data_IF_499150971298
#
_entry.id   IF_499150971298
#
_cell.length_a   1.000
_cell.length_b   1.000
_cell.length_c   1.000
_cell.angle_alpha   90.00
_cell.angle_beta   90.00
_cell.angle_gamma   90.00
#
_symmetry.space_group_name_H-M   'P 1'
#
loop_
_entity.id
_entity.type
_entity.pdbx_description
1 polymer ?
#
# COMPACT_ATOMS: atom_id res chain seq x y z
N UNK A 1 32.96 12.76 -14.32
CA UNK A 1 31.45 12.29 -14.82
C UNK A 1 30.79 12.60 -13.43
N UNK A 2 29.82 13.46 -13.47
CA UNK A 2 28.61 13.72 -12.29
C UNK A 2 28.41 12.20 -11.73
N UNK A 3 28.21 11.94 -10.37
CA UNK A 3 27.69 10.99 -9.85
C UNK A 3 26.29 10.92 -9.88
N UNK A 4 25.36 10.44 -10.55
CA UNK A 4 23.93 10.56 -10.37
C UNK A 4 23.34 10.19 -9.17
N UNK A 5 22.66 10.93 -8.45
CA UNK A 5 21.82 10.85 -7.62
C UNK A 5 21.19 9.58 -7.17
N UNK A 6 20.43 9.40 -5.66
CA UNK A 6 19.64 8.14 -5.43
C UNK A 6 18.58 8.36 -5.32
N UNK A 7 17.35 7.30 -5.84
CA UNK A 7 16.00 7.56 -5.67
C UNK A 7 15.33 6.54 -4.44
N UNK A 8 15.52 7.25 -3.67
CA UNK A 8 14.99 6.38 -2.35
C UNK A 8 13.44 6.23 -1.84
N UNK A 9 13.33 5.07 -2.15
CA UNK A 9 11.69 4.66 -2.08
C UNK A 9 11.21 4.67 -0.02
N UNK A 10 10.57 5.69 0.03
CA UNK A 10 10.32 6.15 1.44
C UNK A 10 8.41 5.59 1.68
N UNK A 11 8.94 4.73 2.78
CA UNK A 11 7.50 4.40 3.23
C UNK A 11 7.13 5.37 3.83
N UNK A 12 5.65 5.39 3.66
CA UNK A 12 4.31 5.92 4.53
C UNK A 12 3.81 5.12 5.75
N UNK A 13 3.06 6.03 6.61
CA UNK A 13 2.22 5.34 7.32
C UNK A 13 1.17 4.38 6.65
N UNK A 14 0.14 3.51 7.23
CA UNK A 14 -0.91 2.66 6.92
C UNK A 14 -2.07 3.50 6.79
N UNK A 15 -2.16 4.52 7.87
CA UNK A 15 -3.31 5.08 7.72
C UNK A 15 -3.00 6.44 8.30
N UNK A 16 -4.12 7.87 9.05
CA UNK A 16 -3.66 8.96 8.70
C UNK A 16 -3.98 9.73 10.25
N UNK A 17 -4.68 8.67 11.32
CA UNK A 17 -4.44 8.92 12.76
C UNK A 17 -3.07 9.46 13.22
N UNK A 18 -3.11 10.65 14.15
CA UNK A 18 -1.69 11.00 14.26
C UNK A 18 -0.60 10.19 13.91
N UNK A 19 -0.22 11.06 12.92
CA UNK A 19 1.29 10.09 12.26
C UNK A 19 2.27 10.54 12.70
N UNK A 20 2.46 11.97 14.11
CA UNK A 20 3.58 12.15 14.29
C UNK A 20 3.89 11.27 15.66
N UNK A 21 2.70 10.58 16.18
CA UNK A 21 3.03 9.28 17.26
C UNK A 21 3.09 7.99 16.79
N UNK A 22 2.86 7.89 15.76
CA UNK A 22 2.74 6.48 14.63
C UNK A 22 3.99 6.43 13.90
N UNK A 23 5.01 7.62 14.00
CA UNK A 23 5.77 7.39 13.01
C UNK A 23 7.16 6.51 14.21
N UNK A 24 7.45 6.89 15.44
CA UNK A 24 9.13 5.82 15.96
C UNK A 24 7.67 4.79 16.06
N UNK A 25 6.89 4.21 15.68
CA UNK A 25 6.16 2.70 15.68
C UNK A 25 6.09 1.91 14.25
N UNK A 26 6.05 2.63 13.76
CA UNK A 26 6.12 2.09 12.05
C UNK A 26 7.09 2.43 11.38
N UNK A 27 8.26 3.42 11.83
CA UNK A 27 9.50 3.56 10.92
C UNK A 27 10.53 4.05 11.64
N UNK A 28 11.47 2.96 10.95
CA UNK A 28 13.24 2.74 12.01
C UNK A 28 13.10 4.62 11.71
N UNK A 29 14.23 4.99 13.07
CA UNK A 29 15.22 5.95 13.21
C UNK A 29 15.88 6.65 11.36
N UNK A 30 16.11 5.53 11.02
CA UNK A 30 17.36 5.94 10.04
C UNK A 30 16.49 5.63 8.31
N UNK A 31 14.96 5.74 8.61
CA UNK A 31 14.28 5.85 7.82
C UNK A 31 13.92 7.36 7.67
N UNK A 32 13.31 7.63 9.76
CA UNK A 32 13.08 9.12 9.09
C UNK A 32 13.99 9.79 8.79
N UNK A 33 15.50 9.50 9.87
CA UNK A 33 16.71 10.49 9.41
C UNK A 33 16.89 10.70 7.26
N UNK A 34 16.37 9.69 7.10
CA UNK A 34 17.06 9.77 5.51
C UNK A 34 16.25 10.67 4.78
N UNK A 35 14.94 10.73 4.93
CA UNK A 35 13.59 11.07 4.85
C UNK A 35 13.92 12.59 5.05
N UNK A 36 14.12 13.09 6.11
CA UNK A 36 14.35 14.35 6.08
C UNK A 36 15.39 15.24 5.71
N UNK A 37 16.68 14.51 5.30
CA UNK A 37 17.74 14.91 4.22
C UNK A 37 17.36 15.79 2.66
N UNK A 38 15.79 14.96 2.32
CA UNK A 38 15.53 15.00 0.69
C UNK A 38 14.71 16.13 0.46
N UNK A 39 15.01 17.04 -0.38
CA UNK A 39 14.25 18.11 -0.59
C UNK A 39 13.65 17.81 -2.50
N UNK A 40 14.21 16.58 -3.04
CA UNK A 40 13.30 16.21 -4.15
C UNK A 40 12.25 15.21 -4.18
N UNK A 41 11.05 15.53 -4.32
CA UNK A 41 9.76 14.23 -4.14
C UNK A 41 9.50 14.35 -5.31
N UNK A 42 9.34 12.82 -5.76
CA UNK A 42 7.93 12.40 -5.99
C UNK A 42 7.06 11.71 -5.38
N UNK A 43 5.79 12.40 -5.88
CA UNK A 43 4.89 11.71 -5.17
C UNK A 43 3.40 11.31 -5.13
N UNK A 44 2.74 10.18 -4.72
CA UNK A 44 1.17 9.94 -5.41
C UNK A 44 0.37 10.94 -5.04
N UNK A 45 -0.07 11.99 -4.11
CA UNK A 45 -0.68 13.00 -3.51
C UNK A 45 0.37 14.27 -2.54
N UNK A 46 0.71 15.08 -2.62
CA UNK A 46 1.27 15.92 -1.99
C UNK A 46 0.62 16.11 -0.91
N UNK A 47 -0.87 16.50 -0.86
CA UNK A 47 -1.50 16.98 0.38
C UNK A 47 -0.86 15.85 1.76
N UNK A 48 -1.00 14.40 1.21
CA UNK A 48 -0.50 13.11 2.25
C UNK A 48 0.83 13.10 2.49
N UNK A 49 1.72 13.49 1.61
CA UNK A 49 3.43 13.86 1.47
C UNK A 49 3.44 14.81 2.66
N UNK A 50 2.49 16.13 2.28
CA UNK A 50 3.53 17.04 3.02
C UNK A 50 2.84 16.95 4.56
N UNK A 51 1.43 16.18 4.90
CA UNK A 51 1.17 15.68 6.15
C UNK A 51 2.10 14.55 7.13
N UNK A 52 2.81 13.72 6.06
CA UNK A 52 4.30 12.96 6.84
C UNK A 52 5.38 13.70 7.03
N UNK A 53 5.80 14.80 6.07
CA UNK A 53 7.03 15.40 6.22
C UNK A 53 6.45 16.03 7.68
N UNK A 54 5.47 16.79 7.24
CA UNK A 54 4.98 17.44 9.08
C UNK A 54 5.39 16.79 10.06
N UNK A 55 5.61 15.54 10.03
CA UNK A 55 5.29 14.65 11.20
C UNK A 55 6.44 14.37 11.29
N UNK A 56 7.29 14.32 10.14
CA UNK A 56 8.64 13.82 10.38
C UNK A 56 9.46 15.15 10.86
N UNK A 57 9.67 16.35 10.49
CA UNK A 57 9.83 17.66 10.75
C UNK A 57 9.94 17.69 12.64
N UNK A 58 8.71 17.09 13.34
CA UNK A 58 8.20 17.39 14.75
C UNK A 58 9.51 15.88 15.36
N UNK A 59 9.89 15.28 14.79
CA UNK A 59 11.13 14.25 15.26
C UNK A 59 12.25 14.52 14.56
N UNK A 60 12.56 14.82 13.58
CA UNK A 60 13.87 14.93 13.21
C UNK A 60 13.82 16.19 12.01
N UNK A 61 14.47 17.20 12.31
CA UNK A 61 14.17 18.28 11.40
C UNK A 61 14.19 18.36 10.07
N UNK A 62 13.73 18.89 9.46
CA UNK A 62 13.98 18.75 7.79
C UNK A 62 15.31 19.48 7.29
N UNK A 63 15.77 19.33 6.33
CA UNK A 63 16.76 19.78 5.62
C UNK A 63 16.40 21.73 5.06
N UNK A 64 15.09 21.22 4.61
CA UNK A 64 14.73 22.50 4.29
C UNK A 64 13.00 22.71 5.11
N UNK A 65 12.62 24.13 4.59
CA UNK A 65 11.20 23.73 4.28
C UNK A 65 10.15 22.97 3.87
N UNK A 66 9.10 22.94 3.85
CA UNK A 66 8.15 22.11 2.90
C UNK A 66 7.63 22.79 1.73
N UNK A 67 7.73 24.01 2.39
CA UNK A 67 7.30 24.98 0.75
C UNK A 67 8.75 25.21 0.01
N UNK A 68 9.94 25.21 0.48
CA UNK A 68 11.22 25.18 -0.75
C UNK A 68 11.40 23.62 -0.95
N UNK A 69 10.35 22.79 -0.79
CA UNK A 69 10.61 21.35 -1.32
C UNK A 69 10.13 20.77 -2.58
N UNK A 70 11.02 20.42 -3.57
CA UNK A 70 10.74 20.37 -5.14
C UNK A 70 9.70 19.39 -5.08
N UNK A 71 8.48 19.32 -5.21
CA UNK A 71 7.24 18.16 -5.28
C UNK A 71 6.66 18.00 -6.44
N UNK A 72 7.08 16.66 -6.97
CA UNK A 72 5.80 16.74 -8.08
C UNK A 72 4.81 15.22 -8.14
N UNK A 73 4.08 15.47 -8.28
CA UNK A 73 2.77 14.77 -8.30
C UNK A 73 2.89 13.42 -9.54
N UNK A 74 3.08 12.07 -9.16
CA UNK A 74 2.46 10.98 -10.10
C UNK A 74 1.65 9.82 -9.88
N UNK A 75 0.90 10.09 -10.62
CA UNK A 75 -0.57 8.79 -10.12
C UNK A 75 -0.29 7.66 -11.41
N UNK A 76 0.68 7.62 -11.98
CA UNK A 76 0.62 6.31 -12.96
C UNK A 76 0.75 7.38 -14.39
N UNK A 77 0.90 6.43 -15.06
CA UNK A 77 1.10 7.12 -17.11
C UNK A 77 -0.50 7.28 -17.47
N UNK A 78 -1.36 6.41 -17.35
CA UNK A 78 -2.32 5.99 -17.83
C UNK A 78 -3.65 7.08 -17.34
N UNK A 79 -3.21 7.46 -16.37
CA UNK A 79 -3.89 8.44 -14.84
C UNK A 79 -3.88 9.65 -15.27
N UNK A 80 -2.32 10.23 -15.69
CA UNK A 80 -2.19 11.67 -15.67
C UNK A 80 -2.62 11.79 -17.37
N UNK A 81 -2.34 11.07 -18.06
CA UNK A 81 -3.00 10.94 -19.65
C UNK A 81 -4.41 11.42 -19.69
N UNK A 82 -5.19 10.90 -18.96
CA UNK A 82 -6.19 10.88 -18.66
C UNK A 82 -6.60 12.84 -18.24
N UNK A 83 -6.07 13.51 -17.33
CA UNK A 83 -6.00 14.69 -17.14
C UNK A 83 -5.06 15.88 -17.79
N UNK A 84 -4.79 15.23 -19.17
CA UNK A 84 -3.83 16.10 -20.05
C UNK A 84 -2.37 16.37 -19.62
N UNK A 85 -1.65 15.49 -18.47
CA UNK A 85 -0.60 15.38 -18.03
C UNK A 85 0.57 14.23 -19.04
N UNK A 86 1.19 15.00 -20.24
CA UNK A 86 1.80 13.98 -20.91
C UNK A 86 3.27 13.68 -20.01
N UNK A 87 3.24 13.87 -18.88
CA UNK A 87 4.34 14.09 -17.99
C UNK A 87 5.03 12.70 -18.11
N UNK A 88 6.60 12.29 -18.82
CA UNK A 88 7.07 11.03 -18.74
C UNK A 88 7.95 10.96 -17.78
N UNK A 89 8.12 9.48 -16.72
CA UNK A 89 8.80 8.86 -15.81
C UNK A 89 10.24 9.39 -15.76
N UNK A 90 10.84 9.57 -16.95
CA UNK A 90 12.09 9.93 -16.87
C UNK A 90 12.27 11.04 -16.57
N UNK A 91 10.89 12.48 -16.94
CA UNK A 91 11.51 14.12 -16.84
C UNK A 91 11.18 14.12 -15.58
N UNK A 92 10.48 13.63 -14.73
CA UNK A 92 10.75 13.50 -13.48
C UNK A 92 11.70 13.18 -12.44
N UNK A 93 12.83 12.52 -13.19
CA UNK A 93 13.87 12.23 -12.48
C UNK A 93 15.32 12.73 -12.67
N UNK A 94 14.88 13.79 -13.39
CA UNK A 94 16.05 15.19 -13.67
C UNK A 94 16.76 15.42 -13.35
N UNK A 95 16.62 15.58 -11.56
CA UNK A 95 17.37 15.62 -10.33
C UNK A 95 18.42 14.90 -10.14
N UNK A 96 17.99 13.53 -10.29
CA UNK A 96 18.78 12.39 -9.95
C UNK A 96 20.40 12.42 -11.35
N UNK A 97 19.93 13.11 -12.16
CA UNK A 97 21.14 13.41 -13.77
C UNK A 97 22.07 14.72 -12.90
N UNK A 98 21.76 15.41 -12.42
CA UNK A 98 22.17 16.44 -11.64
C UNK A 98 22.84 16.19 -10.35
N UNK A 99 22.99 14.59 -10.09
CA UNK A 99 23.42 14.20 -8.72
C UNK A 99 22.69 14.64 -7.60
N UNK A 100 21.26 14.99 -7.55
CA UNK A 100 20.24 15.64 -6.48
C UNK A 100 19.94 14.11 -5.98
N UNK A 101 19.87 13.63 -4.70
CA UNK A 101 18.69 12.43 -4.08
C UNK A 101 17.41 13.11 -3.93
N UNK A 102 16.67 11.93 -4.49
CA UNK A 102 15.03 11.88 -4.61
C UNK A 102 14.61 11.06 -3.72
N UNK A 103 13.05 11.52 -3.20
CA UNK A 103 12.42 10.28 -2.03
C UNK A 103 11.34 10.40 -2.94
N UNK A 104 10.91 9.05 -3.86
CA UNK A 104 9.12 8.74 -4.17
C UNK A 104 8.63 8.18 -2.60
N UNK A 105 7.31 8.65 -2.40
CA UNK A 105 6.45 8.32 -1.78
C UNK A 105 4.81 7.95 -1.93
N UNK A 106 4.23 7.28 -2.09
CA UNK A 106 3.07 6.64 -2.37
C UNK A 106 2.08 7.00 -0.98
N UNK A 107 0.78 6.94 -1.24
CA UNK A 107 -0.24 7.38 -0.24
C UNK A 107 -0.32 7.02 1.45
N UNK A 108 0.51 5.50 1.15
CA UNK A 108 -0.12 4.76 2.24
C UNK A 108 0.94 3.29 1.96
N UNK A 109 1.83 3.72 2.97
CA UNK A 109 2.92 1.60 2.94
C UNK A 109 4.03 2.33 2.14
N UNK A 110 4.37 0.93 1.38
CA UNK A 110 5.91 1.06 0.90
C UNK A 110 5.69 1.39 -0.70
N UNK A 111 6.29 2.19 -1.14
CA UNK A 111 6.20 2.93 -2.31
C UNK A 111 6.53 1.66 -3.46
N UNK A 112 5.29 1.73 -4.60
CA UNK A 112 6.22 0.62 -5.73
C UNK A 112 5.23 -0.52 -5.41
N UNK A 113 4.26 -1.09 -4.96
CA UNK A 113 4.10 -1.87 -3.95
C UNK A 113 2.66 -1.31 -3.85
N UNK A 114 1.22 -2.47 -5.02
CA UNK A 114 0.36 -1.53 -5.85
C UNK A 114 0.17 -0.21 -5.56
N UNK A 115 0.88 0.32 -6.36
CA UNK A 115 0.85 1.96 -6.30
C UNK A 115 1.65 2.23 -7.74
N UNK A 116 1.58 3.21 -8.29
CA UNK A 116 2.17 3.81 -9.63
C UNK A 116 3.54 3.57 -9.64
N UNK A 117 4.28 3.71 -8.52
CA UNK A 117 5.71 4.06 -8.29
C UNK A 117 6.80 3.35 -8.68
N UNK A 118 6.20 1.64 -9.26
CA UNK A 118 6.86 0.68 -10.21
C UNK A 118 7.62 1.29 -11.63
N UNK A 119 6.75 2.03 -12.05
CA UNK A 119 6.66 3.11 -13.51
C UNK A 119 8.34 3.88 -13.21
N UNK A 120 8.55 4.46 -12.50
CA UNK A 120 9.84 5.30 -11.72
C UNK A 120 10.84 4.78 -11.53
N UNK A 121 10.56 3.57 -10.88
CA UNK A 121 11.63 2.61 -10.16
C UNK A 121 12.40 2.12 -11.54
N UNK A 122 11.59 1.43 -12.41
CA UNK A 122 12.17 1.02 -13.56
C UNK A 122 12.61 2.25 -14.74
N UNK A 123 12.22 3.40 -14.59
CA UNK A 123 13.01 4.81 -15.56
C UNK A 123 14.13 4.77 -14.41
N UNK A 124 14.28 4.96 -13.17
CA UNK A 124 15.62 5.32 -12.79
C UNK A 124 16.61 4.33 -13.05
N UNK A 125 16.34 2.96 -12.73
CA UNK A 125 17.09 1.68 -13.27
C UNK A 125 17.75 1.96 -14.73
N UNK A 126 16.90 2.37 -15.80
CA UNK A 126 17.14 2.80 -17.13
C UNK A 126 18.22 4.16 -17.08
N UNK A 127 18.03 4.40 -16.41
CA UNK A 127 18.94 6.10 -16.28
C UNK A 127 20.49 5.64 -15.35
N UNK A 128 20.59 4.49 -14.59
CA UNK A 128 21.77 4.11 -14.14
C UNK A 128 21.34 4.86 -12.34
N UNK A 129 20.44 5.12 -12.12
CA UNK A 129 20.70 5.35 -10.82
C UNK A 129 20.43 4.38 -10.01
N UNK A 130 20.91 4.66 -8.89
CA UNK A 130 20.70 3.91 -7.46
C UNK A 130 19.36 3.97 -6.25
N UNK A 131 18.86 3.16 -7.14
CA UNK A 131 17.76 2.47 -5.89
C UNK A 131 17.73 2.10 -4.82
N UNK A 132 17.08 2.44 -3.63
CA UNK A 132 17.25 2.12 -2.35
C UNK A 132 16.12 2.56 -1.22
N UNK A 133 15.32 1.07 -1.70
CA UNK A 133 14.05 0.69 -0.70
C UNK A 133 14.46 1.24 0.82
N UNK A 134 13.77 2.02 1.35
CA UNK A 134 14.01 2.13 2.96
C UNK A 134 12.90 1.04 3.28
N UNK A 135 12.91 0.44 5.18
CA UNK A 135 11.92 -0.42 5.81
C UNK A 135 10.69 0.79 6.05
N UNK A 136 9.81 -0.15 6.02
CA UNK A 136 8.45 0.42 7.23
C UNK A 136 7.40 -0.35 6.53
N UNK A 137 6.05 -0.18 6.64
CA UNK A 137 4.97 -0.87 6.75
C UNK A 137 4.36 -1.33 5.48
N UNK A 138 3.86 -2.39 5.22
CA UNK A 138 3.00 -2.87 4.29
C UNK A 138 2.00 -3.47 4.70
N UNK A 139 0.81 -3.52 4.21
CA UNK A 139 -0.29 -3.97 4.49
C UNK A 139 -0.44 -5.23 4.65
N UNK A 140 -0.04 -5.55 3.37
CA UNK A 140 0.40 -6.94 2.49
C UNK A 140 1.00 -8.17 3.29
N UNK A 141 1.82 -7.61 3.79
CA UNK A 141 3.05 -8.19 4.64
C UNK A 141 2.71 -8.46 6.33
N UNK A 142 2.23 -7.50 6.64
CA UNK A 142 1.23 -7.13 8.29
C UNK A 142 0.55 -8.61 8.33
N UNK A 143 -0.57 -7.84 7.01
CA UNK A 143 -1.69 -9.04 6.91
C UNK A 143 -1.66 -10.42 7.11
N UNK A 144 -0.06 -11.27 5.99
CA UNK A 144 -0.15 -12.21 5.77
C UNK A 144 0.68 -12.45 7.32
N UNK A 145 1.67 -12.01 7.94
CA UNK A 145 2.17 -12.30 9.02
C UNK A 145 1.35 -12.87 10.46
N UNK A 146 0.54 -11.95 10.26
CA UNK A 146 -1.00 -12.28 11.44
C UNK A 146 -1.73 -12.49 10.69
N UNK A 147 -2.04 -13.95 9.83
CA UNK A 147 -2.95 -13.64 9.55
C UNK A 147 -2.75 -16.00 10.00
N UNK A 148 -1.94 -15.93 10.28
CA UNK A 148 -2.14 -17.96 10.16
C UNK A 148 -1.96 -18.32 9.09
N UNK A 149 -1.92 -17.57 8.25
CA UNK A 149 -2.07 -18.97 6.33
C UNK A 149 -0.89 -18.99 6.05
N UNK A 150 -0.61 -19.64 4.73
CA UNK A 150 0.69 -19.99 4.40
C UNK A 150 1.37 -18.82 3.66
N UNK A 151 2.47 -18.59 4.76
CA UNK A 151 3.61 -17.71 4.50
C UNK A 151 4.83 -18.11 2.91
N UNK A 152 4.69 -19.34 3.09
CA UNK A 152 5.95 -19.48 2.04
C UNK A 152 5.24 -19.28 0.92
N UNK A 153 4.25 -19.16 0.71
CA UNK A 153 3.43 -19.69 -0.69
C UNK A 153 2.50 -18.43 -1.04
N UNK A 154 2.42 -17.73 -1.54
CA UNK A 154 1.33 -16.79 -1.45
C UNK A 154 1.68 -15.66 -2.86
N UNK A 155 0.33 -15.05 -3.27
CA UNK A 155 -0.19 -14.26 -4.50
C UNK A 155 -0.70 -12.73 -3.95
N UNK A 156 0.01 -11.97 -4.01
CA UNK A 156 -1.07 -10.40 -3.94
C UNK A 156 -2.06 -10.13 -5.28
N UNK A 157 -2.58 -10.06 -5.68
CA UNK A 157 -3.89 -9.73 -6.45
C UNK A 157 -4.41 -8.44 -7.14
N UNK A 158 -4.14 -7.49 -6.08
CA UNK A 158 -4.58 -6.17 -6.35
C UNK A 158 -5.93 -5.99 -5.56
N UNK A 159 -6.64 -5.06 -6.51
CA UNK A 159 -8.23 -5.04 -6.59
C UNK A 159 -8.64 -6.09 -7.39
N UNK A 160 -9.89 -6.71 -7.17
CA UNK A 160 -10.64 -7.46 -7.58
C UNK A 160 -11.73 -6.82 -8.20
N UNK A 161 -12.56 -7.71 -9.08
CA UNK A 161 -13.66 -7.15 -10.15
C UNK A 161 -14.59 -6.05 -9.02
N UNK A 162 -14.92 -4.62 -9.70
CA UNK A 162 -15.93 -3.99 -8.96
C UNK A 162 -17.79 -4.58 -9.21
N UNK A 163 -17.96 -5.12 -10.65
CA UNK A 163 -19.19 -6.26 -11.25
C UNK A 163 -19.23 -7.40 -10.04
N UNK A 164 -20.36 -7.36 -9.91
CA UNK A 164 -20.70 -8.81 -8.76
C UNK A 164 -20.67 -10.07 -8.89
N UNK A 165 -21.19 -9.98 -10.56
CA UNK A 165 -20.50 -11.50 -10.82
C UNK A 165 -19.07 -12.07 -11.22
N UNK A 166 -18.24 -11.25 -11.72
CA UNK A 166 -17.06 -11.11 -12.39
C UNK A 166 -15.96 -11.33 -11.01
N UNK A 167 -16.99 -10.36 -9.65
CA UNK A 167 -15.84 -10.55 -8.57
C UNK A 167 -16.06 -12.05 -8.23
N UNK A 168 -17.64 -12.40 -8.30
CA UNK A 168 -17.85 -13.56 -7.89
C UNK A 168 -17.25 -14.81 -8.38
N UNK A 169 -17.10 -14.97 -9.57
CA UNK A 169 -16.35 -15.70 -10.55
C UNK A 169 -14.54 -15.66 -10.08
N UNK A 170 -14.20 -14.79 -10.08
CA UNK A 170 -12.66 -14.22 -9.23
C UNK A 170 -12.44 -14.85 -8.40
N UNK A 171 -13.31 -14.26 -6.83
CA UNK A 171 -13.22 -15.44 -5.83
C UNK A 171 -13.06 -16.68 -5.87
N UNK A 172 -14.29 -17.63 -6.62
CA UNK A 172 -14.42 -18.77 -7.13
C UNK A 172 -12.88 -19.54 -7.79
N UNK A 173 -12.47 -18.72 -8.47
CA UNK A 173 -10.79 -18.86 -9.44
C UNK A 173 -9.88 -19.01 -8.09
N UNK A 174 -9.73 -17.80 -7.25
CA UNK A 174 -8.69 -17.74 -6.31
C UNK A 174 -8.55 -18.99 -5.34
N UNK A 175 -9.97 -19.11 -5.22
CA UNK A 175 -10.24 -20.43 -4.12
C UNK A 175 -9.70 -21.87 -4.73
N UNK A 176 -10.02 -21.65 -6.10
CA UNK A 176 -9.53 -23.25 -6.96
C UNK A 176 -7.47 -23.06 -7.04
N UNK A 177 -7.44 -21.86 -6.99
CA UNK A 177 -6.01 -22.13 -7.61
C UNK A 177 -5.32 -22.02 -6.11
N UNK A 178 -5.96 -21.62 -4.86
CA UNK A 178 -5.04 -21.38 -3.61
C UNK A 178 -4.62 -22.39 -3.41
N UNK A 179 -6.09 -23.51 -3.35
CA UNK A 179 -6.41 -25.11 -3.16
C UNK A 179 -5.09 -26.11 -4.32
N UNK A 180 -5.25 -25.79 -5.13
CA UNK A 180 -4.20 -26.01 -6.13
C UNK A 180 -2.91 -26.31 -5.33
N UNK A 181 -2.39 -24.83 -5.70
CA UNK A 181 -0.94 -24.30 -5.34
C UNK A 181 -0.48 -24.37 -3.47
N UNK A 182 -1.19 -24.62 -2.79
CA UNK A 182 -1.40 -24.50 -1.25
C UNK A 182 -1.12 -22.92 -1.11
N UNK A 183 -1.46 -21.81 -1.92
CA UNK A 183 -1.40 -20.53 -1.89
C UNK A 183 -1.64 -19.79 -1.32
N UNK A 184 -1.45 -18.73 -0.38
CA UNK A 184 -2.20 -17.73 0.28
C UNK A 184 -2.74 -16.54 -0.91
N UNK A 185 -3.70 -16.23 -1.27
CA UNK A 185 -4.40 -15.13 -2.32
C UNK A 185 -4.86 -13.91 -1.13
N UNK A 186 -4.32 -12.83 -2.00
CA UNK A 186 -4.17 -11.48 -1.04
C UNK A 186 -4.75 -10.69 -1.72
N UNK A 187 -5.58 -9.49 -1.11
CA UNK A 187 -5.63 -8.58 -2.26
C UNK A 187 -6.61 -7.40 -1.48
N UNK A 188 -6.34 -6.36 -1.71
CA UNK A 188 -7.22 -4.90 -0.86
C UNK A 188 -8.26 -4.58 -1.86
N UNK A 189 -8.98 -3.65 -0.99
CA UNK A 189 -10.33 -2.90 -1.50
C UNK A 189 -10.41 -1.47 -0.88
N UNK A 190 -11.29 -0.74 -1.49
CA UNK A 190 -11.55 0.45 -1.37
C UNK A 190 -12.30 0.42 -0.04
N UNK A 191 -11.68 1.12 1.09
CA UNK A 191 -12.74 1.15 2.46
C UNK A 191 -13.95 1.13 2.58
N UNK A 192 -14.41 1.65 1.65
CA UNK A 192 -16.22 1.65 1.60
C UNK A 192 -16.63 0.76 0.84
N UNK A 193 -15.82 -0.26 -0.22
CA UNK A 193 -16.79 -1.45 -0.52
C UNK A 193 -16.26 -2.94 0.67
N UNK A 194 -15.88 -2.31 1.14
CA UNK A 194 -15.22 -3.57 2.35
C UNK A 194 -16.79 -4.39 2.91
N UNK A 195 -17.56 -3.87 3.22
CA UNK A 195 -18.79 -4.58 3.90
C UNK A 195 -19.38 -5.94 2.21
N UNK A 196 -19.37 -4.89 1.31
CA UNK A 196 -20.58 -5.70 0.21
C UNK A 196 -18.90 -7.00 -0.87
N UNK A 197 -17.96 -6.37 -0.70
CA UNK A 197 -16.51 -7.39 -0.66
C UNK A 197 -16.66 -8.71 0.55
N UNK A 198 -16.86 -8.46 1.60
CA UNK A 198 -16.94 -9.44 2.75
C UNK A 198 -18.23 -10.45 2.37
N UNK A 199 -19.57 -9.81 2.41
CA UNK A 199 -20.49 -10.58 1.52
C UNK A 199 -20.58 -11.04 0.47
N UNK A 200 -19.53 -11.04 -0.73
CA UNK A 200 -19.10 -11.70 -2.01
C UNK A 200 -18.49 -12.86 -1.75
N UNK A 201 -17.54 -12.55 -0.38
CA UNK A 201 -16.68 -13.73 -0.11
C UNK A 201 -17.55 -15.39 0.58
N UNK A 202 -18.36 -14.30 1.53
CA UNK A 202 -19.30 -15.34 2.05
C UNK A 202 -20.13 -15.95 1.35
N UNK A 203 -20.87 -15.63 0.39
CA UNK A 203 -21.46 -15.89 -0.76
C UNK A 203 -21.00 -16.62 -1.27
N UNK A 204 -19.77 -16.59 -2.20
CA UNK A 204 -19.39 -17.42 -2.97
C UNK A 204 -17.85 -18.53 -2.90
N UNK A 205 -17.33 -18.86 -1.16
CA UNK A 205 -16.37 -19.44 -0.82
C UNK A 205 -17.13 -20.53 -0.53
N UNK A 206 -16.13 -21.67 -0.29
CA UNK A 206 -16.55 -22.47 0.32
C UNK A 206 -16.30 -22.56 1.94
N UNK A 207 -17.84 -23.59 2.74
CA UNK A 207 -17.54 -23.38 4.00
C UNK A 207 -16.16 -23.34 4.88
N UNK A 208 -15.67 -24.02 4.10
CA UNK A 208 -13.94 -24.52 5.02
C UNK A 208 -12.99 -23.89 4.94
N UNK A 209 -12.91 -22.88 3.38
CA UNK A 209 -12.18 -21.88 3.53
C UNK A 209 -11.60 -20.61 4.16
N UNK A 210 -10.45 -20.92 4.28
CA UNK A 210 -10.18 -19.92 5.51
C UNK A 210 -10.00 -18.22 5.25
N UNK A 211 -10.53 -17.20 5.63
CA UNK A 211 -10.61 -16.08 5.16
C UNK A 211 -9.65 -15.45 6.90
N UNK A 212 -8.89 -14.25 6.43
CA UNK A 212 -8.40 -13.61 7.39
C UNK A 212 -8.48 -12.04 6.65
N UNK A 213 -9.05 -11.04 7.88
CA UNK A 213 -9.28 -9.97 7.38
C UNK A 213 -8.17 -8.85 8.46
N UNK A 214 -7.37 -8.56 7.86
CA UNK A 214 -6.36 -7.27 8.72
C UNK A 214 -7.00 -6.28 8.27
N UNK A 215 -7.63 -5.37 9.14
CA UNK A 215 -8.26 -3.85 9.23
C UNK A 215 -7.53 -2.99 10.14
N UNK A 216 -7.50 -1.78 9.91
CA UNK A 216 -6.66 -1.18 10.61
C UNK A 216 -5.40 -1.28 10.96
N UNK A 217 -4.29 -2.17 9.64
CA UNK A 217 -3.37 -2.10 10.74
C UNK A 217 -2.07 -1.43 10.81
N UNK A 218 -1.48 -1.44 12.09
CA UNK A 218 -0.87 -0.45 12.36
C UNK A 218 -1.16 0.27 13.80
N UNK A 219 -2.71 0.64 13.46
CA UNK A 219 -3.32 1.76 13.96
C UNK A 219 -4.02 0.83 15.39
N UNK A 220 -4.15 1.90 16.61
CA UNK A 220 -4.95 2.04 17.69
C UNK A 220 -6.33 0.65 17.48
N UNK A 221 -6.64 0.86 16.32
CA UNK A 221 -7.89 0.20 16.48
C UNK A 221 -7.51 -1.07 15.60
N UNK A 222 -6.37 -1.42 15.21
CA UNK A 222 -5.89 -2.67 14.69
C UNK A 222 -6.95 -4.10 14.85
N UNK A 223 -7.34 -4.89 14.17
CA UNK A 223 -8.27 -6.23 14.11
C UNK A 223 -8.10 -7.02 12.99
N UNK A 224 -7.12 -8.10 14.13
CA UNK A 224 -6.87 -9.39 12.60
C UNK A 224 -7.89 -10.90 13.25
N UNK A 225 -8.23 -10.78 11.92
CA UNK A 225 -9.16 -12.20 12.89
C UNK A 225 -9.18 -13.09 10.82
N UNK A 226 -8.52 -14.12 11.47
CA UNK A 226 -8.91 -15.45 10.90
C UNK A 226 -9.96 -16.39 11.14
N UNK A 227 -10.94 -16.73 10.35
CA UNK A 227 -12.08 -17.36 10.64
C UNK A 227 -12.07 -18.69 9.18
N UNK A 228 -12.98 -19.56 9.36
CA UNK A 228 -13.77 -20.01 7.87
C UNK A 228 -14.75 -19.63 8.03
N UNK A 229 -14.85 -19.72 6.49
CA UNK A 229 -16.18 -18.89 5.87
C UNK A 229 -17.70 -19.40 6.32
N UNK A 230 -17.67 -20.60 7.27
CA UNK A 230 -18.65 -21.26 7.57
C UNK A 230 -18.83 -20.15 9.38
N UNK A 231 -17.49 -19.83 10.21
CA UNK A 231 -18.39 -18.94 11.40
C UNK A 231 -17.99 -17.72 11.18
N UNK A 232 -17.47 -16.82 9.76
CA UNK A 232 -17.31 -15.67 9.15
C UNK A 232 -18.92 -15.63 8.97
N UNK A 233 -19.94 -16.40 7.93
CA UNK A 233 -21.43 -16.60 8.59
C UNK A 233 -22.12 -16.45 9.48
N UNK A 234 -21.86 -17.00 10.35
CA UNK A 234 -22.08 -16.57 11.83
C UNK A 234 -22.05 -15.40 12.34
N UNK A 235 -20.62 -15.08 12.36
CA UNK A 235 -20.57 -13.75 12.75
C UNK A 235 -20.87 -12.59 11.85
N UNK A 236 -21.41 -12.41 11.13
CA UNK A 236 -21.31 -11.79 10.15
C UNK A 236 -23.09 -12.30 9.13
N UNK A 237 -24.17 -12.24 9.93
CA UNK A 237 -25.44 -12.99 9.20
C UNK A 237 -25.69 -12.03 8.10
N UNK A 238 -25.28 -10.76 8.10
CA UNK A 238 -26.06 -9.82 7.50
C UNK A 238 -24.96 -8.98 6.90
N UNK A 239 -25.36 -7.76 5.60
CA UNK A 239 -24.56 -6.69 5.63
C UNK A 239 -24.59 -5.89 6.59
N UNK A 240 -25.76 -5.36 7.23
CA UNK A 240 -26.06 -4.83 8.74
C UNK A 240 -25.34 -5.37 9.96
N UNK A 241 -24.58 -5.91 10.15
CA UNK A 241 -23.71 -6.76 10.90
C UNK A 241 -22.09 -6.38 11.18
N UNK A 242 -21.66 -5.79 9.13
CA UNK A 242 -20.64 -5.88 9.11
C UNK A 242 -20.49 -4.48 9.06
N UNK A 243 -21.44 -3.81 9.46
CA UNK A 243 -21.23 -2.19 9.58
C UNK A 243 -19.71 -1.60 10.38
N UNK A 244 -19.30 -2.32 11.00
CA UNK A 244 -17.88 -1.81 11.96
C UNK A 244 -16.59 -1.68 10.89
N UNK A 245 -16.98 -2.36 9.75
CA UNK A 245 -15.46 -2.60 8.40
C UNK A 245 -15.85 -1.65 7.56
N UNK A 246 -16.76 -0.70 7.55
CA UNK A 246 -17.08 -0.10 6.69
C UNK A 246 -16.16 1.46 6.91
N UNK A 247 -15.50 1.95 5.49
CA UNK A 247 -14.84 2.81 5.68
C UNK A 247 -13.24 2.76 6.43
N UNK A 248 -13.01 1.46 6.86
CA UNK A 248 -11.34 1.32 7.15
C UNK A 248 -10.93 -0.07 6.50
N UNK A 249 -9.71 0.58 6.22
CA UNK A 249 -8.47 0.26 5.96
C UNK A 249 -8.24 -1.73 5.66
N UNK A 250 -8.69 -2.37 4.53
CA UNK A 250 -8.56 -3.65 4.71
C UNK A 250 -8.19 -4.62 4.02
N UNK A 251 -7.18 -5.11 4.20
CA UNK A 251 -6.73 -6.32 3.57
C UNK A 251 -7.31 -7.66 3.85
N UNK A 252 -7.77 -8.47 2.68
CA UNK A 252 -8.14 -9.79 2.83
C UNK A 252 -7.11 -10.86 2.29
N UNK A 253 -7.17 -12.10 3.06
CA UNK A 253 -6.33 -13.01 2.66
C UNK A 253 -6.99 -14.71 2.47
N UNK A 254 -7.16 -15.09 1.84
CA UNK A 254 -7.73 -16.22 1.47
C UNK A 254 -6.42 -17.42 1.49
N UNK A 255 -6.90 -18.75 2.42
CA UNK A 255 -6.36 -20.19 1.98
C UNK A 255 -7.50 -20.93 2.13
N UNK A 256 -7.23 -22.30 0.89
CA UNK A 256 -8.42 -23.14 0.70
C UNK A 256 -7.73 -24.93 0.61
#
# INVERSE_FOLDING_TARGET
MTTLGTLYLIPNTLGDNDRTAQLPWVLPRETIAQAAKLQHWIVEDAKTARALLKAIDAVSPLACTIQEMHMSEWRGAARNAKYGDLVKPADLLKPLLAGNNMGLMSEAGVPGVADPGAELVLAAHKLGAQVKPLVGPSSILLGLMASGLNGQSFAFQGYLPQEAQERSAKLKQLEVESRKAQQTQIWIETPYRNTAMLMACLSALAPQTLLCLGVDLSLTSEMITTLSIADWRKRYPSEATCASLQNRPTVFLLLA
#
